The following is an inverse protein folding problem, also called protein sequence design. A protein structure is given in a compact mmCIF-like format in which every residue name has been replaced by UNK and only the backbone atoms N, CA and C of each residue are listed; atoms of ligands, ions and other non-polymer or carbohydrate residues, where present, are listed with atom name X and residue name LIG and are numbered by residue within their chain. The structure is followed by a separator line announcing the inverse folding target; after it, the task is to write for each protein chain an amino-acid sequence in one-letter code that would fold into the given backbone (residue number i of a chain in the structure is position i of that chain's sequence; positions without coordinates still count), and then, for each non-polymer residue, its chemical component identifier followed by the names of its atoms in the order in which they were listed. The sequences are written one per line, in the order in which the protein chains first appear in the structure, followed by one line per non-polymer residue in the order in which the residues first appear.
data_IF_926873073344
#
_entry.id   IF_926873073344
#
_cell.length_a   1.000
_cell.length_b   1.000
_cell.length_c   1.000
_cell.angle_alpha   90.00
_cell.angle_beta   90.00
_cell.angle_gamma   90.00
#
_symmetry.space_group_name_H-M   'P 1'
#
loop_
_entity.id
_entity.type
_entity.pdbx_description
1 polymer ?
#
# COMPACT_ATOMS: atom_id res chain seq x y z
N UNK A 1 21.26 22.34 -5.53
CA UNK A 1 19.90 22.31 -6.18
C UNK A 1 18.88 21.37 -4.70
N UNK A 2 19.14 20.57 -4.23
CA UNK A 2 18.64 19.92 -3.04
C UNK A 2 18.19 20.86 -2.10
N UNK A 3 19.67 21.39 -1.73
CA UNK A 3 18.97 22.24 -0.36
C UNK A 3 18.03 23.88 -0.87
N UNK A 4 18.53 24.19 -1.89
CA UNK A 4 17.21 25.12 -2.45
C UNK A 4 16.13 24.88 -2.75
N UNK A 5 15.95 23.58 -2.71
CA UNK A 5 14.18 23.01 -2.77
C UNK A 5 13.63 22.72 -0.89
N UNK A 6 14.65 22.51 -0.23
CA UNK A 6 14.37 22.29 0.89
C UNK A 6 13.90 23.46 1.55
N UNK A 7 14.88 24.74 1.51
CA UNK A 7 14.27 25.99 1.84
C UNK A 7 13.25 26.41 1.57
N UNK A 8 13.15 26.04 0.02
CA UNK A 8 11.48 26.79 -0.54
C UNK A 8 10.28 25.91 0.07
N UNK A 9 10.75 24.83 0.09
CA UNK A 9 9.60 23.80 1.27
C UNK A 9 9.16 24.63 2.15
N UNK A 10 9.90 24.86 3.13
CA UNK A 10 9.76 25.47 4.65
C UNK A 10 9.05 26.67 4.97
N UNK A 11 9.27 27.28 3.51
CA UNK A 11 8.59 28.73 3.21
C UNK A 11 7.40 28.44 2.73
N UNK A 12 7.01 27.53 1.76
CA UNK A 12 5.62 27.13 1.50
C UNK A 12 4.78 26.47 2.74
N UNK A 13 5.43 25.95 3.57
CA UNK A 13 4.70 25.58 4.88
C UNK A 13 3.52 26.51 5.28
N UNK A 14 4.08 27.47 4.98
CA UNK A 14 3.94 28.96 6.20
C UNK A 14 2.18 29.44 5.34
N UNK A 15 2.05 29.39 3.86
CA UNK A 15 1.39 29.80 2.95
C UNK A 15 0.27 28.32 2.76
N UNK A 16 -0.14 27.98 3.64
CA UNK A 16 -1.59 26.74 3.39
C UNK A 16 -1.42 26.44 1.81
N UNK A 17 -1.83 25.27 1.37
CA UNK A 17 -1.95 24.39 0.76
C UNK A 17 -1.94 25.17 -0.94
N UNK A 18 -2.23 26.48 -0.87
CA UNK A 18 -2.61 26.72 -2.33
C UNK A 18 -1.22 27.29 -3.35
N UNK A 19 0.30 26.90 -3.03
CA UNK A 19 1.13 26.79 -4.00
C UNK A 19 2.25 25.75 -3.13
N UNK A 20 2.12 24.41 -3.37
CA UNK A 20 3.49 23.34 -2.81
C UNK A 20 2.98 22.03 -3.76
N UNK A 21 4.24 21.22 -3.05
CA UNK A 21 3.97 20.03 -3.40
C UNK A 21 4.37 18.87 -2.45
N UNK A 22 3.19 17.87 -2.46
CA UNK A 22 2.98 16.75 -1.21
C UNK A 22 3.73 15.70 -2.13
N UNK A 23 4.43 15.29 -1.32
CA UNK A 23 5.45 13.79 -1.66
C UNK A 23 4.87 12.45 -0.91
N UNK A 24 5.20 11.47 -1.49
CA UNK A 24 3.94 10.40 -1.37
C UNK A 24 4.50 9.40 -1.59
N UNK A 25 5.32 8.39 -0.31
CA UNK A 25 5.81 7.25 -0.70
C UNK A 25 4.66 5.81 -0.91
N UNK A 26 4.68 5.46 -1.62
CA UNK A 26 3.63 4.03 -2.43
C UNK A 26 4.08 2.67 -2.52
N UNK A 27 3.36 1.89 -1.97
CA UNK A 27 3.83 0.41 -2.77
C UNK A 27 3.16 0.24 -4.62
N UNK A 28 4.03 -0.81 -5.07
CA UNK A 28 3.44 -0.63 -6.03
C UNK A 28 2.09 -1.06 -7.02
N UNK A 29 1.44 -1.92 -5.60
CA UNK A 29 0.04 -2.05 -5.95
C UNK A 29 -0.90 -1.05 -5.87
N UNK A 30 -0.61 -0.21 -5.11
CA UNK A 30 -1.15 1.24 -4.79
C UNK A 30 -0.84 1.91 -6.24
N UNK A 31 0.13 2.45 -6.99
CA UNK A 31 0.93 2.56 -7.66
C UNK A 31 0.14 2.50 -9.20
N UNK A 32 -0.47 0.79 -9.31
CA UNK A 32 -0.74 0.71 -10.73
C UNK A 32 -2.02 0.94 -10.19
N UNK A 33 -3.01 0.84 -9.32
CA UNK A 33 -4.58 -0.03 -8.67
C UNK A 33 -4.82 1.59 -9.01
N UNK A 34 -4.98 1.52 -7.20
CA UNK A 34 -6.08 3.14 -6.57
C UNK A 34 -5.44 4.78 -6.99
N UNK A 35 -4.23 4.62 -6.98
CA UNK A 35 -3.63 6.06 -7.01
C UNK A 35 -3.99 6.77 -8.17
N UNK A 36 -3.90 6.57 -9.51
CA UNK A 36 -3.89 7.22 -10.56
C UNK A 36 -5.77 7.96 -10.81
N UNK A 37 -6.54 7.27 -10.32
CA UNK A 37 -8.04 7.96 -9.84
C UNK A 37 -7.70 8.81 -8.52
N UNK A 38 -7.06 8.80 -7.80
CA UNK A 38 -6.98 9.46 -6.44
C UNK A 38 -6.07 10.99 -6.91
N UNK A 39 -5.28 10.58 -8.33
CA UNK A 39 -4.75 11.85 -8.64
C UNK A 39 -5.71 12.74 -9.68
N UNK A 40 -6.33 11.95 -10.34
CA UNK A 40 -7.17 12.60 -10.88
C UNK A 40 -8.53 13.24 -10.35
N UNK A 41 -8.44 12.68 -8.72
CA UNK A 41 -9.45 13.30 -8.44
C UNK A 41 -9.60 14.73 -7.21
N UNK A 42 -7.55 14.40 -7.15
CA UNK A 42 -7.22 15.22 -5.99
C UNK A 42 -6.76 16.68 -7.04
N UNK A 43 -6.22 16.53 -8.03
CA UNK A 43 -5.93 17.25 -9.15
C UNK A 43 -7.32 18.46 -9.93
N UNK A 44 -8.56 17.57 -9.71
CA UNK A 44 -9.94 18.58 -10.10
C UNK A 44 -10.19 19.56 -9.50
N UNK A 45 -9.37 19.09 -7.85
CA UNK A 45 -9.69 20.44 -6.90
C UNK A 45 -8.71 21.06 -6.80
N UNK A 46 -7.70 20.67 -6.86
CA UNK A 46 -6.25 21.18 -6.55
C UNK A 46 -5.28 21.35 -7.56
N UNK A 47 -5.75 21.75 -8.74
CA UNK A 47 -4.75 21.84 -9.67
C UNK A 47 -3.33 22.29 -9.79
N UNK A 48 -2.92 23.43 -8.84
CA UNK A 48 -1.93 24.27 -8.21
C UNK A 48 -0.90 23.07 -7.82
N UNK A 49 -1.50 22.00 -7.62
CA UNK A 49 -0.23 21.28 -6.79
C UNK A 49 -0.01 20.01 -7.15
N UNK A 50 1.57 20.22 -7.11
CA UNK A 50 2.28 19.15 -6.96
C UNK A 50 2.29 17.82 -6.71
N UNK A 51 2.25 16.74 -7.07
CA UNK A 51 2.65 15.67 -6.14
C UNK A 51 3.65 14.84 -6.75
N UNK A 52 4.68 14.41 -6.19
CA UNK A 52 5.71 13.75 -5.91
C UNK A 52 5.70 12.24 -5.39
N UNK A 53 5.95 11.37 -6.28
CA UNK A 53 5.24 9.84 -6.01
C UNK A 53 6.69 9.20 -5.84
N UNK A 54 7.00 8.36 -4.57
CA UNK A 54 8.02 7.37 -5.00
C UNK A 54 7.26 6.23 -4.75
N UNK A 55 7.87 5.02 -5.82
CA UNK A 55 7.07 3.55 -5.30
C UNK A 55 8.38 2.76 -4.88
N UNK A 56 8.05 2.30 -3.41
CA UNK A 56 8.78 1.86 -2.82
C UNK A 56 8.47 0.49 -1.92
N UNK A 57 8.83 -0.46 -1.43
CA UNK A 57 8.12 -1.19 -0.16
C UNK A 57 7.86 -0.47 0.91
N UNK A 58 6.87 -1.52 1.60
CA UNK A 58 5.95 -0.69 2.26
C UNK A 58 7.05 -0.51 3.60
N UNK A 59 7.65 -1.09 3.84
CA UNK A 59 8.71 -0.67 5.33
C UNK A 59 9.47 0.83 5.13
N UNK A 60 10.07 0.86 3.44
CA UNK A 60 10.61 1.93 3.01
C UNK A 60 10.03 2.99 3.15
N UNK A 61 8.30 2.90 2.42
CA UNK A 61 7.46 3.68 2.42
C UNK A 61 7.00 4.41 3.84
N UNK A 62 7.13 3.84 5.07
CA UNK A 62 7.25 4.63 6.53
C UNK A 62 8.32 5.05 6.69
N UNK A 63 9.55 4.38 6.06
CA UNK A 63 10.70 4.91 6.72
C UNK A 63 10.77 6.14 5.98
N UNK A 64 10.57 6.74 5.11
CA UNK A 64 10.43 7.82 4.31
C UNK A 64 9.62 8.92 5.05
N UNK A 65 8.53 8.64 5.17
CA UNK A 65 7.89 9.13 6.70
C UNK A 65 8.35 9.76 7.60
N UNK A 66 8.62 8.73 8.72
CA UNK A 66 9.93 8.98 10.11
C UNK A 66 10.89 9.73 9.66
N UNK A 67 11.25 9.58 8.71
CA UNK A 67 12.75 10.52 7.77
C UNK A 67 12.76 12.30 7.41
N UNK A 68 11.10 12.48 7.26
CA UNK A 68 10.48 13.71 7.00
C UNK A 68 11.55 13.90 5.16
N UNK A 69 11.21 12.34 4.56
CA UNK A 69 11.63 12.05 3.03
C UNK A 69 10.20 12.67 2.50
N UNK A 70 9.39 12.02 2.90
CA UNK A 70 8.09 11.92 2.48
C UNK A 70 6.68 12.69 3.49
N UNK A 71 5.68 13.45 2.86
CA UNK A 71 4.89 13.54 3.66
C UNK A 71 3.71 12.65 3.94
N UNK A 72 3.60 11.83 3.20
CA UNK A 72 2.38 10.96 3.83
C UNK A 72 3.37 9.12 2.83
N UNK A 73 2.80 8.27 3.71
CA UNK A 73 2.94 7.18 3.03
C UNK A 73 1.15 5.70 2.64
N UNK A 74 1.19 5.65 1.53
CA UNK A 74 0.53 3.81 1.65
C UNK A 74 1.33 2.83 1.80
N UNK A 75 1.39 1.79 2.42
CA UNK A 75 1.88 0.71 2.69
C UNK A 75 0.86 -0.45 2.73
N UNK A 76 1.34 -1.94 2.99
CA UNK A 76 0.78 -2.86 3.12
C UNK A 76 1.91 -3.76 4.16
N UNK A 77 0.69 -4.36 5.18
CA UNK A 77 1.53 -5.03 6.17
C UNK A 77 2.69 -5.00 7.11
N UNK A 78 2.27 -3.50 7.40
CA UNK A 78 4.00 -3.40 7.97
C UNK A 78 3.98 -2.57 9.25
N UNK A 79 4.54 -2.86 10.24
CA UNK A 79 4.95 -2.38 11.46
C UNK A 79 5.01 -0.69 11.22
N UNK A 80 4.08 0.20 11.23
CA UNK A 80 4.56 1.22 11.27
C UNK A 80 5.42 2.04 12.83
N UNK A 81 6.48 2.85 12.30
CA UNK A 81 7.06 3.75 13.24
C UNK A 81 6.54 4.52 14.19
N UNK A 82 6.75 4.55 15.21
CA UNK A 82 6.01 5.44 16.60
C UNK A 82 6.37 6.80 16.57
N UNK A 83 7.01 7.35 15.48
CA UNK A 83 7.39 8.52 14.88
C UNK A 83 6.33 9.19 13.50
N UNK A 84 5.57 7.84 12.85
CA UNK A 84 4.77 8.09 11.99
C UNK A 84 3.73 7.84 12.93
N UNK A 85 2.67 8.94 12.52
CA UNK A 85 1.21 8.76 12.68
C UNK A 85 0.35 7.65 11.93
N UNK A 86 -0.34 6.84 11.98
CA UNK A 86 -1.67 5.87 11.46
C UNK A 86 -2.68 7.39 11.30
N UNK A 87 -3.09 7.75 9.81
CA UNK A 87 -4.60 8.08 9.74
C UNK A 87 -5.50 7.22 8.98
N UNK A 88 -5.30 6.57 8.48
CA UNK A 88 -6.66 5.39 8.18
C UNK A 88 -5.76 4.16 7.85
N UNK A 89 -6.68 3.28 8.36
CA UNK A 89 -5.95 1.89 7.70
C UNK A 89 -7.37 1.13 6.84
N UNK A 90 -7.02 0.67 6.16
CA UNK A 90 -8.21 -0.12 5.47
C UNK A 90 -8.12 -1.71 5.42
N UNK A 91 -9.39 -2.53 5.54
CA UNK A 91 -9.17 -4.33 5.73
C UNK A 91 -9.28 -4.38 3.83
N UNK A 92 -8.17 -5.48 3.45
CA UNK A 92 -8.43 -6.03 2.07
C UNK A 92 -8.41 -7.10 2.39
N UNK A 93 -9.65 -7.72 1.96
CA UNK A 93 -10.19 -9.03 2.00
C UNK A 93 -9.58 -10.24 1.02
N UNK A 94 -8.60 -11.16 1.61
CA UNK A 94 -7.90 -12.14 0.58
C UNK A 94 -9.08 -12.85 0.34
N UNK A 95 -8.99 -13.37 -1.33
CA UNK A 95 -9.91 -14.44 -1.50
C UNK A 95 -8.81 -15.78 -2.24
N UNK A 96 -9.83 -16.60 -2.81
CA UNK A 96 -9.53 -17.44 -3.80
C UNK A 96 -10.31 -17.58 -5.83
N UNK A 97 -8.97 -17.19 -6.59
CA UNK A 97 -9.28 -17.18 -7.89
C UNK A 97 -9.32 -19.11 -8.38
N UNK A 98 -10.49 -19.29 -8.66
CA UNK A 98 -10.98 -20.87 -9.02
C UNK A 98 -11.51 -20.98 -10.41
N UNK A 99 -11.27 -21.75 -11.38
CA UNK A 99 -11.39 -21.84 -12.45
C UNK A 99 -13.10 -22.31 -12.55
N UNK A 100 -13.97 -22.15 -13.36
CA UNK A 100 -15.57 -21.81 -13.44
C UNK A 100 -15.81 -23.30 -13.13
N UNK A 101 -16.72 -23.19 -12.57
CA UNK A 101 -17.28 -25.25 -12.22
C UNK A 101 -16.19 -25.70 -11.24
N UNK A 102 -15.29 -25.44 -10.65
CA UNK A 102 -14.80 -26.27 -9.96
C UNK A 102 -15.62 -25.93 -8.40
N UNK A 103 -15.45 -26.83 -7.73
CA UNK A 103 -16.36 -27.00 -6.10
C UNK A 103 -15.85 -25.30 -5.28
N UNK A 104 -14.96 -24.65 -5.65
CA UNK A 104 -14.67 -23.80 -4.93
C UNK A 104 -15.83 -22.43 -5.72
N UNK A 105 -15.80 -22.59 -7.18
CA UNK A 105 -16.68 -21.72 -7.35
C UNK A 105 -18.01 -21.79 -7.00
N UNK A 106 -18.43 -22.49 -6.65
CA UNK A 106 -19.87 -22.12 -5.45
C UNK A 106 -19.87 -21.83 -4.57
N UNK A 107 -19.09 -21.47 -3.42
CA UNK A 107 -18.77 -21.30 -2.07
C UNK A 107 -18.42 -19.99 -2.18
N UNK A 108 -19.21 -18.68 -1.18
CA UNK A 108 -18.92 -17.43 -1.29
C UNK A 108 -17.91 -17.10 0.04
N UNK A 109 -17.43 -18.56 0.81
CA UNK A 109 -16.73 -18.30 1.37
C UNK A 109 -15.57 -19.69 1.63
N UNK A 110 -14.27 -19.63 2.02
CA UNK A 110 -13.56 -20.79 2.14
C UNK A 110 -12.76 -20.56 3.24
N UNK A 111 -12.58 -22.01 3.90
CA UNK A 111 -11.47 -21.72 5.37
C UNK A 111 -10.38 -22.45 4.52
N UNK A 112 -9.63 -21.83 5.04
CA UNK A 112 -7.75 -22.48 4.42
C UNK A 112 -7.92 -24.04 4.55
N UNK A 113 -8.65 -24.50 5.48
CA UNK A 113 -8.28 -26.32 4.92
C UNK A 113 -9.21 -26.66 4.03
N UNK A 114 -10.28 -26.00 3.34
CA UNK A 114 -11.15 -26.57 2.43
C UNK A 114 -10.33 -26.59 1.09
N UNK A 115 -8.72 -26.02 1.16
CA UNK A 115 -8.11 -25.85 -0.04
C UNK A 115 -6.79 -26.88 -0.02
N UNK A 116 -6.74 -28.21 1.33
CA UNK A 116 -6.14 -29.20 1.46
C UNK A 116 -6.30 -30.23 0.65
N UNK A 117 -4.82 -30.48 0.17
CA UNK A 117 -4.20 -31.50 -1.08
C UNK A 117 -4.72 -30.61 -2.46
N UNK A 118 -4.84 -29.27 -2.72
CA UNK A 118 -4.85 -28.78 -3.83
C UNK A 118 -3.78 -28.06 -4.48
N UNK A 119 -3.53 -28.07 -5.86
CA UNK A 119 -2.07 -27.55 -6.35
C UNK A 119 -2.76 -25.74 -6.14
N UNK A 120 -2.29 -25.46 -5.90
CA UNK A 120 -2.74 -23.69 -5.15
C UNK A 120 -0.93 -23.00 -6.38
N UNK A 121 -1.29 -21.77 -6.93
CA UNK A 121 -0.08 -21.35 -7.10
C UNK A 121 -0.17 -19.68 -6.45
N UNK A 122 0.56 -19.48 -5.66
CA UNK A 122 0.93 -18.28 -4.67
C UNK A 122 1.96 -17.09 -5.69
N UNK A 123 1.95 -16.32 -4.87
CA UNK A 123 2.87 -15.00 -5.04
C UNK A 123 4.55 -15.41 -4.82
N UNK A 124 5.50 -15.89 -4.66
CA UNK A 124 6.61 -16.08 -4.37
C UNK A 124 6.88 -14.67 -2.63
N UNK A 125 7.64 -15.03 -2.27
CA UNK A 125 8.17 -14.38 -1.20
C UNK A 125 9.03 -12.65 -1.35
N UNK A 126 8.83 -12.54 -2.75
CA UNK A 126 9.28 -10.91 -2.81
C UNK A 126 8.29 -10.38 -2.41
N UNK A 127 7.01 -10.68 -2.51
CA UNK A 127 5.77 -9.58 -2.03
C UNK A 127 4.93 -10.45 -0.70
N UNK A 128 5.07 -9.20 0.19
CA UNK A 128 4.56 -9.44 1.90
C UNK A 128 3.06 -10.35 1.62
N UNK A 129 2.40 -10.60 0.53
CA UNK A 129 1.04 -11.35 0.38
C UNK A 129 1.32 -12.46 0.68
N UNK A 130 2.43 -13.03 -0.21
CA UNK A 130 2.74 -14.52 -0.47
C UNK A 130 3.36 -15.07 0.79
N UNK A 131 3.87 -14.19 1.58
CA UNK A 131 4.47 -14.41 3.08
C UNK A 131 3.09 -15.03 3.98
N UNK A 132 2.31 -13.62 4.37
CA UNK A 132 1.14 -13.42 5.20
C UNK A 132 0.35 -14.54 4.10
N UNK A 133 0.07 -15.06 3.43
CA UNK A 133 -0.58 -16.69 2.75
C UNK A 133 -0.23 -17.67 3.17
N UNK A 134 1.37 -17.91 2.69
CA UNK A 134 2.12 -18.68 3.58
C UNK A 134 2.16 -19.41 4.99
N UNK A 135 2.42 -18.08 5.88
CA UNK A 135 2.18 -18.44 7.27
C UNK A 135 0.85 -18.84 7.40
N UNK A 136 -0.33 -18.22 6.67
CA UNK A 136 -1.82 -18.69 7.01
C UNK A 136 -2.08 -19.94 6.92
N UNK A 137 -1.23 -20.52 5.20
CA UNK A 137 -1.42 -22.25 5.25
C UNK A 137 -0.42 -23.08 6.49
N UNK A 138 0.58 -22.69 6.88
CA UNK A 138 1.43 -23.18 7.63
C UNK A 138 0.88 -22.95 9.18
N UNK A 139 0.07 -22.34 9.39
CA UNK A 139 -0.76 -22.24 11.08
C UNK A 139 -2.05 -23.47 10.67
N UNK A 140 -2.96 -23.23 9.53
CA UNK A 140 -3.88 -24.14 9.02
C UNK A 140 -4.10 -25.55 8.97
N UNK A 141 -2.55 -25.93 9.10
CA UNK A 141 -2.33 -27.31 8.66
C UNK A 141 -1.52 -27.85 9.72
N UNK A 142 -1.55 -27.28 10.85
CA UNK A 142 -0.96 -27.43 12.25
C UNK A 142 -2.67 -28.01 13.26
N UNK A 143 -3.04 -28.73 12.78
CA UNK A 143 -4.04 -29.51 13.96
C UNK A 143 -4.64 -30.76 13.05
#
# INVERSE_FOLDING_TARGET
TAELNRASSKINELHGLRRGAVSVAIIESVARGLMPRVLSEFWAHHPDINVDIKVIGSRQACNAVAEGECDLAVAFDVQVPRSVRKIATVNLPLGVLAKPGSRFARKKELKLFDLSGERVILSDNSLMLGISVEDAFSRSLIE
#
